data_IF_768085982994
#
_entry.id   IF_768085982994
#
_cell.length_a   1.000
_cell.length_b   1.000
_cell.length_c   1.000
_cell.angle_alpha   90.00
_cell.angle_beta   90.00
_cell.angle_gamma   90.00
#
_symmetry.space_group_name_H-M   'P 1'
#
loop_
_entity.id
_entity.type
_entity.pdbx_description
1 polymer ?
#
# COMPACT_ATOMS: atom_id res chain seq x y z
N UNK A 1 44.07 -5.67 36.29
CA UNK A 1 43.64 -6.55 34.98
C UNK A 1 42.49 -5.95 35.19
N UNK A 2 42.41 -4.98 34.24
CA UNK A 2 39.86 -4.58 33.81
C UNK A 2 40.11 -5.29 32.18
N UNK A 3 39.24 -5.79 32.70
CA UNK A 3 39.13 -6.74 31.21
C UNK A 3 37.45 -6.76 31.35
N UNK A 4 36.48 -6.16 31.82
CA UNK A 4 35.21 -6.21 31.22
C UNK A 4 34.55 -4.74 31.32
N UNK A 5 34.63 -3.94 29.90
CA UNK A 5 33.43 -2.93 30.30
C UNK A 5 33.24 -2.55 28.26
N UNK A 6 33.75 -2.60 27.66
CA UNK A 6 33.71 -2.14 26.09
C UNK A 6 33.23 -2.71 25.28
N UNK A 7 33.54 -4.11 25.30
CA UNK A 7 32.69 -4.96 24.72
C UNK A 7 31.32 -5.17 24.91
N UNK A 8 30.92 -5.35 26.03
CA UNK A 8 29.60 -5.09 26.84
C UNK A 8 29.13 -4.49 26.67
N UNK A 9 29.61 -3.21 26.21
CA UNK A 9 28.68 -1.79 25.77
C UNK A 9 28.27 -1.51 24.57
N UNK A 10 29.21 -2.21 23.48
CA UNK A 10 28.90 -2.32 22.31
C UNK A 10 27.96 -3.27 21.55
N UNK A 11 27.68 -4.68 22.81
CA UNK A 11 26.58 -5.46 22.39
C UNK A 11 25.42 -4.93 22.94
N UNK A 12 25.17 -4.11 24.29
CA UNK A 12 24.07 -3.31 24.24
C UNK A 12 23.44 -2.25 23.48
N UNK A 13 24.52 -1.70 22.92
CA UNK A 13 24.45 -0.67 22.11
C UNK A 13 23.39 -1.20 20.72
N UNK A 14 24.14 -2.76 19.98
CA UNK A 14 23.79 -2.96 19.14
C UNK A 14 22.27 -3.80 19.13
N UNK A 15 21.94 -4.13 20.24
CA UNK A 15 20.34 -4.69 21.04
C UNK A 15 19.78 -3.62 20.71
N UNK A 16 20.10 -2.88 21.23
CA UNK A 16 19.40 -1.15 21.69
C UNK A 16 18.68 -1.06 20.13
N UNK A 17 19.70 -0.79 18.94
CA UNK A 17 19.44 -0.21 17.67
C UNK A 17 18.73 -1.43 16.76
N UNK A 18 18.83 -2.66 17.46
CA UNK A 18 18.25 -3.62 16.24
C UNK A 18 16.52 -3.57 16.64
N UNK A 19 16.39 -3.14 18.20
CA UNK A 19 15.30 -3.51 18.41
C UNK A 19 14.52 -1.47 17.73
N UNK A 20 15.12 -0.58 18.08
CA UNK A 20 14.93 0.52 17.56
C UNK A 20 14.51 0.27 15.94
N UNK A 21 15.63 -0.22 15.35
CA UNK A 21 15.21 -0.33 13.56
C UNK A 21 13.62 -1.58 13.30
N UNK A 22 13.64 -2.71 14.36
CA UNK A 22 12.55 -3.08 14.16
C UNK A 22 11.32 -2.14 14.42
N UNK A 23 11.11 -1.49 15.77
CA UNK A 23 10.08 -0.71 15.77
C UNK A 23 9.76 0.16 14.56
N UNK A 24 10.65 1.14 13.86
CA UNK A 24 10.28 1.59 13.02
C UNK A 24 9.84 0.72 11.56
N UNK A 25 10.44 -0.64 11.48
CA UNK A 25 9.83 -1.13 10.34
C UNK A 25 8.41 -1.30 10.52
N UNK A 26 8.24 -1.92 11.97
CA UNK A 26 6.67 -2.24 12.18
C UNK A 26 5.84 -0.95 11.81
N UNK A 27 6.35 -0.17 12.37
CA UNK A 27 5.72 1.01 12.09
C UNK A 27 5.34 1.50 10.25
N UNK A 28 6.37 1.34 9.86
CA UNK A 28 5.68 1.68 8.08
C UNK A 28 4.80 0.65 7.94
N UNK A 29 4.79 -1.04 8.01
CA UNK A 29 4.33 -1.92 8.04
C UNK A 29 3.21 -1.79 7.95
N UNK A 30 2.41 -1.02 9.31
CA UNK A 30 1.38 -1.01 9.38
C UNK A 30 0.64 0.28 9.15
N UNK A 31 1.64 1.26 8.60
CA UNK A 31 1.14 2.32 7.57
C UNK A 31 0.64 2.01 6.27
N UNK A 32 1.14 1.12 5.55
CA UNK A 32 1.69 0.27 4.30
C UNK A 32 -0.19 -0.55 4.43
N UNK A 33 -0.15 -1.32 5.52
CA UNK A 33 -1.19 -2.30 5.79
C UNK A 33 -2.69 -1.23 5.20
N UNK A 34 -2.76 0.23 6.53
CA UNK A 34 -3.76 1.17 6.66
C UNK A 34 -3.75 1.55 5.28
N UNK A 35 -3.18 1.85 4.36
CA UNK A 35 -3.12 2.52 3.21
C UNK A 35 -3.77 1.56 2.36
N UNK A 36 -3.44 0.56 2.11
CA UNK A 36 -3.94 -1.09 1.46
C UNK A 36 -5.59 -1.04 1.98
N UNK A 37 -5.56 -0.88 2.83
CA UNK A 37 -7.08 -1.61 3.45
C UNK A 37 -8.10 -0.34 2.96
N UNK A 38 -7.11 0.77 3.33
CA UNK A 38 -8.29 2.59 3.07
C UNK A 38 -8.59 2.44 1.46
N UNK A 39 -7.69 2.26 0.61
CA UNK A 39 -7.40 2.41 -0.94
C UNK A 39 -8.49 1.67 -1.35
N UNK A 40 -8.77 0.45 -1.13
CA UNK A 40 -9.87 -0.57 -1.49
C UNK A 40 -11.23 -0.14 -1.13
N UNK A 41 -11.29 0.52 0.67
CA UNK A 41 -12.61 0.92 0.55
C UNK A 41 -13.18 2.48 -0.40
N UNK A 42 -11.77 3.15 -0.59
CA UNK A 42 -12.15 4.29 -1.51
C UNK A 42 -12.42 3.75 -3.04
N UNK A 43 -11.68 2.60 -3.77
CA UNK A 43 -12.38 2.24 -4.92
C UNK A 43 -13.48 1.92 -4.68
N UNK A 44 -14.55 1.29 -4.15
CA UNK A 44 -15.27 0.85 -4.17
C UNK A 44 -16.46 1.62 -3.32
N UNK A 45 -15.99 2.42 -3.03
CA UNK A 45 -17.05 3.87 -2.78
C UNK A 45 -16.76 5.13 -3.79
N UNK A 46 -15.65 5.22 -4.76
CA UNK A 46 -16.20 6.10 -6.11
C UNK A 46 -16.71 5.09 -6.69
N UNK A 47 -16.76 4.00 -6.84
CA UNK A 47 -17.43 3.27 -8.12
C UNK A 47 -18.87 3.44 -7.82
N UNK A 48 -18.97 3.22 -6.56
CA UNK A 48 -20.37 3.33 -6.39
C UNK A 48 -21.16 5.18 -6.67
N UNK A 49 -20.43 6.05 -6.41
CA UNK A 49 -20.07 7.45 -6.69
C UNK A 49 -20.33 7.41 -8.15
N UNK A 50 -19.67 6.66 -8.83
CA UNK A 50 -19.34 7.20 -10.51
C UNK A 50 -20.65 6.41 -10.85
N UNK A 51 -20.89 5.11 -10.32
CA UNK A 51 -22.58 4.80 -11.17
C UNK A 51 -23.39 5.51 -11.10
N UNK A 52 -23.72 5.87 -9.57
CA UNK A 52 -25.24 6.90 -8.74
C UNK A 52 -25.18 8.21 -9.69
N UNK A 53 -23.60 9.14 -9.86
CA UNK A 53 -23.89 10.33 -10.99
C UNK A 53 -23.66 9.85 -12.45
N UNK A 54 -23.67 9.08 -12.87
CA UNK A 54 -23.82 8.59 -14.68
C UNK A 54 -25.13 7.86 -15.31
N UNK A 55 -25.81 7.96 -13.81
CA UNK A 55 -27.43 7.32 -13.98
C UNK A 55 -27.65 7.83 -14.96
N UNK A 56 -27.36 9.24 -15.04
CA UNK A 56 -28.02 10.44 -15.77
C UNK A 56 -27.74 10.97 -17.01
N UNK A 57 -26.50 10.38 -17.54
CA UNK A 57 -25.87 11.42 -18.58
C UNK A 57 -24.69 10.39 -19.35
N UNK A 58 -24.61 9.29 -19.49
CA UNK A 58 -24.20 8.54 -20.63
C UNK A 58 -24.69 7.53 -21.46
N UNK A 59 -24.33 7.70 -22.59
CA UNK A 59 -24.76 7.25 -23.89
C UNK A 59 -23.90 5.69 -24.17
N UNK A 60 -23.82 5.13 -22.82
CA UNK A 60 -23.16 3.72 -23.08
C UNK A 60 -23.62 2.78 -21.79
N UNK A 61 -24.47 1.82 -21.54
CA UNK A 61 -24.08 0.96 -20.20
C UNK A 61 -22.57 0.03 -20.44
N UNK A 62 -21.97 0.03 -21.71
CA UNK A 62 -20.61 -0.66 -21.63
C UNK A 62 -19.43 0.02 -21.12
N UNK A 63 -19.26 1.55 -21.29
CA UNK A 63 -18.16 2.04 -20.45
C UNK A 63 -18.19 2.10 -18.96
N UNK A 64 -19.48 2.14 -18.64
CA UNK A 64 -19.95 2.02 -16.83
C UNK A 64 -19.68 0.63 -16.41
N UNK A 65 -19.95 -0.30 -17.04
CA UNK A 65 -19.51 -2.16 -16.98
C UNK A 65 -17.45 -2.12 -16.93
N UNK A 66 -17.34 -1.41 -17.98
CA UNK A 66 -15.64 -1.78 -18.05
C UNK A 66 -15.09 -0.97 -17.06
N UNK A 67 -15.52 0.06 -16.86
CA UNK A 67 -14.95 1.07 -15.22
C UNK A 67 -14.72 -0.02 -14.29
N UNK A 68 -16.57 -0.14 -13.92
CA UNK A 68 -16.68 -0.87 -12.81
C UNK A 68 -16.19 -1.99 -12.73
N UNK A 69 -15.94 -3.26 -13.63
CA UNK A 69 -15.02 -4.54 -13.60
C UNK A 69 -13.41 -4.08 -13.45
N UNK A 70 -12.69 -3.04 -14.08
CA UNK A 70 -11.40 -2.67 -13.65
C UNK A 70 -11.14 -2.16 -12.41
N UNK A 71 -12.48 -1.45 -11.56
CA UNK A 71 -11.59 -0.81 -10.24
C UNK A 71 -12.37 -1.89 -9.84
N UNK A 72 -13.14 -2.58 -9.63
CA UNK A 72 -13.39 -4.01 -8.48
C UNK A 72 -11.99 -4.72 -8.69
N UNK A 73 -11.19 -5.06 -10.05
CA UNK A 73 -10.36 -6.06 -10.71
C UNK A 73 -9.31 -5.35 -9.31
N UNK A 74 -8.93 -3.47 -9.59
CA UNK A 74 -8.03 -3.11 -9.20
C UNK A 74 -7.97 -3.26 -7.49
N UNK A 75 -9.05 -2.83 -6.85
CA UNK A 75 -9.60 -3.23 -5.68
C UNK A 75 -9.34 -4.58 -4.84
N UNK A 76 -9.54 -5.44 -5.62
CA UNK A 76 -9.30 -7.14 -5.43
C UNK A 76 -7.52 -6.74 -5.07
N UNK A 77 -7.12 -6.67 -6.03
CA UNK A 77 -5.30 -6.37 -6.34
C UNK A 77 -4.71 -5.95 -4.86
N UNK A 78 -5.65 -4.47 -4.62
CA UNK A 78 -4.97 -3.55 -2.99
C UNK A 78 -5.45 -4.83 -2.20
N UNK A 79 -6.11 -5.58 -1.80
CA UNK A 79 -6.75 -6.67 -0.48
C UNK A 79 -5.50 -7.75 -0.54
N UNK A 80 -5.43 -8.22 -1.98
CA UNK A 80 -4.05 -9.26 -2.35
C UNK A 80 -3.00 -8.79 -1.46
N UNK A 81 -2.55 -7.79 -2.18
CA UNK A 81 -1.42 -7.11 -1.62
C UNK A 81 -1.31 -6.96 0.15
N UNK A 82 -2.70 -6.57 0.62
CA UNK A 82 -2.41 -5.98 2.00
C UNK A 82 -2.30 -7.78 2.51
N UNK A 83 -2.84 -8.56 2.16
CA UNK A 83 -2.56 -10.29 3.13
C UNK A 83 -1.20 -10.54 2.66
N UNK A 84 -0.70 -10.57 1.49
CA UNK A 84 0.96 -10.88 1.34
C UNK A 84 1.56 -10.41 1.96
N UNK A 85 1.80 -8.76 2.55
CA UNK A 85 2.57 -8.20 3.88
C UNK A 85 1.96 -8.40 5.07
N UNK A 86 1.02 -8.27 5.35
CA UNK A 86 0.17 -8.65 6.13
C UNK A 86 0.74 -10.53 6.99
N UNK A 87 0.80 -11.08 6.19
CA UNK A 87 1.45 -12.96 5.93
C UNK A 87 2.77 -12.49 6.10
N UNK A 88 3.74 -12.00 5.40
CA UNK A 88 4.78 -11.52 5.55
C UNK A 88 5.64 -11.04 7.44
N UNK A 89 4.84 -10.07 7.36
CA UNK A 89 4.79 -9.57 9.26
C UNK A 89 4.74 -10.91 10.37
N UNK A 90 3.74 -11.80 10.01
CA UNK A 90 3.39 -12.92 10.71
C UNK A 90 4.77 -13.92 10.84
N UNK A 91 5.30 -14.18 9.67
CA UNK A 91 6.71 -14.51 8.89
C UNK A 91 7.60 -14.33 10.08
N UNK A 92 7.90 -13.15 10.19
CA UNK A 92 8.75 -12.44 10.65
C UNK A 92 8.77 -12.05 12.28
N UNK A 93 7.67 -12.77 12.62
CA UNK A 93 6.87 -12.82 13.83
C UNK A 93 7.08 -11.52 14.76
N UNK A 94 6.33 -10.37 13.42
CA UNK A 94 5.89 -9.20 13.83
C UNK A 94 4.45 -8.91 14.29
N UNK A 95 3.89 -8.61 15.13
CA UNK A 95 2.51 -8.02 15.08
C UNK A 95 1.90 -6.84 14.35
N UNK A 96 2.00 -7.19 13.66
CA UNK A 96 1.26 -6.33 12.42
C UNK A 96 -0.35 -5.41 12.93
N UNK A 97 -0.35 -4.52 13.47
CA UNK A 97 -1.64 -3.60 13.55
C UNK A 97 -1.66 -2.84 12.62
N UNK A 98 -3.20 -3.36 11.70
CA UNK A 98 -4.00 -2.24 11.04
C UNK A 98 -5.01 -2.13 11.87
N UNK A 99 -5.38 -0.77 11.43
CA UNK A 99 -6.20 -0.05 12.46
C UNK A 99 -7.37 0.40 11.18
N UNK A 100 -8.62 0.16 11.39
CA UNK A 100 -9.67 0.01 10.81
C UNK A 100 -10.64 1.68 11.27
N UNK A 101 -10.43 1.81 12.50
CA UNK A 101 -10.94 3.08 13.20
C UNK A 101 -9.96 4.65 13.07
N UNK A 102 -9.10 4.74 12.25
CA UNK A 102 -8.65 5.98 11.92
C UNK A 102 -9.43 6.51 11.48
N UNK A 103 -10.46 6.76 12.07
CA UNK A 103 -11.06 7.83 11.51
C UNK A 103 -10.54 9.26 10.96
N UNK A 104 -11.29 9.55 9.41
CA UNK A 104 -11.15 10.39 9.05
C UNK A 104 -12.41 10.50 7.84
N UNK A 105 -13.64 11.12 8.32
CA UNK A 105 -14.59 11.46 6.95
C UNK A 105 -14.31 10.41 5.83
N UNK A 106 -14.77 9.23 5.31
CA UNK A 106 -14.99 8.87 4.36
C UNK A 106 -15.93 10.18 3.07
N UNK A 107 -14.62 10.64 2.20
CA UNK A 107 -15.23 12.28 1.81
C UNK A 107 -15.80 11.68 0.67
N UNK A 108 -16.93 12.94 1.10
CA UNK A 108 -18.19 12.16 -0.93
C UNK A 108 -17.10 13.61 -1.78
N UNK A 109 -16.90 11.37 -2.53
CA UNK A 109 -15.66 12.14 -3.32
C UNK A 109 -16.18 12.59 -4.67
N UNK A 110 -15.62 14.04 -4.59
CA UNK A 110 -16.25 14.97 -5.80
C UNK A 110 -14.74 14.91 -7.12
N UNK A 111 -13.93 14.01 -6.15
CA UNK A 111 -12.64 14.08 -7.48
C UNK A 111 -13.23 13.00 -8.51
N UNK A 112 -12.25 12.77 -9.83
CA UNK A 112 -12.64 12.15 -11.04
C UNK A 112 -11.66 10.23 -10.56
N UNK A 113 -12.36 9.71 -10.90
CA UNK A 113 -11.97 8.48 -10.65
C UNK A 113 -10.59 8.29 -10.86
N UNK A 114 -10.42 8.83 -11.94
CA UNK A 114 -8.75 8.82 -12.47
C UNK A 114 -7.54 9.46 -11.85
N UNK A 115 -8.02 10.42 -11.00
CA UNK A 115 -7.23 11.11 -9.71
C UNK A 115 -7.18 10.31 -8.59
N UNK A 116 -8.26 9.82 -8.20
CA UNK A 116 -8.16 8.91 -6.89
C UNK A 116 -7.04 7.78 -7.43
N UNK A 117 -6.94 7.06 -8.49
CA UNK A 117 -6.24 6.18 -8.83
C UNK A 117 -4.82 6.31 -8.89
N UNK A 118 -4.66 7.42 -9.51
CA UNK A 118 -3.06 8.19 -9.56
C UNK A 118 -2.75 8.28 -7.89
N UNK A 119 -3.28 9.47 -7.39
CA UNK A 119 -3.32 9.71 -6.57
C UNK A 119 -2.51 8.36 -5.25
N UNK A 120 -3.83 7.18 -5.01
CA UNK A 120 -3.55 6.63 -4.63
C UNK A 120 -2.63 5.39 -4.64
N UNK A 121 -2.36 5.26 -5.79
CA UNK A 121 -1.08 4.36 -6.45
C UNK A 121 0.02 4.77 -6.58
N UNK A 122 -0.17 6.15 -6.61
CA UNK A 122 1.60 7.16 -6.08
C UNK A 122 1.66 6.63 -4.58
N UNK A 123 1.02 7.60 -3.85
CA UNK A 123 1.45 7.27 -1.89
C UNK A 123 1.95 5.41 -1.80
N UNK A 124 0.96 4.88 -2.50
CA UNK A 124 1.60 3.36 -2.06
C UNK A 124 2.95 2.66 -2.26
N UNK A 125 3.46 3.42 -3.77
CA UNK A 125 4.71 2.76 -4.35
C UNK A 125 5.88 3.91 -3.85
N UNK A 126 5.30 4.83 -3.26
CA UNK A 126 6.15 5.55 -2.38
C UNK A 126 6.56 5.02 -0.99
N UNK A 127 5.48 4.43 -0.17
CA UNK A 127 5.51 3.95 1.23
C UNK A 127 6.24 2.80 0.66
N UNK A 128 6.14 1.84 -0.22
CA UNK A 128 6.96 0.18 -0.52
C UNK A 128 8.62 0.85 -0.65
N UNK A 129 8.46 1.86 -1.48
CA UNK A 129 10.48 2.50 -2.05
C UNK A 129 10.60 3.01 -0.52
N UNK A 130 9.92 3.73 0.54
CA UNK A 130 9.94 4.46 1.17
C UNK A 130 10.86 2.35 2.34
N UNK A 131 10.01 1.92 2.47
CA UNK A 131 10.39 0.99 3.73
C UNK A 131 11.45 -0.13 3.04
N UNK A 132 11.75 -0.21 1.18
CA UNK A 132 12.32 -0.85 0.63
C UNK A 132 14.31 0.01 0.91
N UNK A 133 13.77 1.04 1.06
CA UNK A 133 15.26 1.70 1.55
C UNK A 133 15.78 1.61 2.67
N UNK A 134 14.79 1.74 3.58
CA UNK A 134 14.98 1.54 5.32
C UNK A 134 14.90 -0.11 5.38
N UNK A 135 15.09 -1.03 4.40
CA UNK A 135 15.29 -2.05 5.16
C UNK A 135 16.44 -2.66 4.49
N UNK A 136 17.21 -2.01 3.49
CA UNK A 136 18.49 -2.29 2.83
C UNK A 136 19.78 -1.45 4.31
N UNK A 137 18.88 -0.12 4.46
CA UNK A 137 19.98 0.38 5.47
C UNK A 137 19.73 -0.66 6.86
N UNK A 138 19.01 -1.03 7.30
CA UNK A 138 18.99 -2.15 8.17
C UNK A 138 19.45 -3.62 8.01
N UNK A 139 19.87 -3.88 7.22
CA UNK A 139 20.44 -4.86 6.57
C UNK A 139 19.30 -6.18 6.49
N UNK A 140 18.35 -5.68 6.05
CA UNK A 140 17.15 -6.75 6.28
C UNK A 140 16.75 -7.07 4.65
N UNK A 141 17.73 -8.33 4.24
CA UNK A 141 17.84 -8.77 2.63
C UNK A 141 16.60 -9.44 2.73
N UNK A 142 15.89 -10.19 3.11
CA UNK A 142 14.71 -11.20 2.80
C UNK A 142 13.75 -10.32 2.77
N UNK A 143 13.81 -9.28 3.36
CA UNK A 143 12.43 -8.14 3.07
C UNK A 143 13.09 -7.01 2.41
N UNK A 144 14.04 -6.66 1.80
CA UNK A 144 14.55 -6.05 0.62
C UNK A 144 14.09 -6.89 -0.96
N UNK A 145 14.67 -7.73 -0.90
CA UNK A 145 13.84 -8.50 -2.19
C UNK A 145 12.10 -9.04 -1.99
N UNK A 146 11.84 -9.02 -1.06
CA UNK A 146 10.40 -9.50 -0.66
C UNK A 146 9.55 -7.92 -1.06
N UNK A 147 10.22 -6.73 -0.86
CA UNK A 147 9.59 -5.23 -1.57
C UNK A 147 10.05 -5.46 -3.13
N UNK A 148 11.46 -5.40 -3.55
CA UNK A 148 11.53 -5.61 -4.82
C UNK A 148 10.51 -6.46 -5.50
N UNK A 149 9.94 -7.87 -5.26
CA UNK A 149 9.16 -8.33 -6.18
C UNK A 149 7.86 -7.69 -5.48
N UNK A 150 7.06 -7.13 -4.74
CA UNK A 150 5.32 -6.20 -4.59
C UNK A 150 5.70 -5.00 -5.86
N UNK A 151 7.02 -4.26 -5.86
CA UNK A 151 7.26 -2.99 -6.44
C UNK A 151 7.23 -3.12 -8.04
N UNK A 152 8.04 -4.34 -8.61
CA UNK A 152 8.04 -4.49 -10.08
C UNK A 152 6.78 -5.46 -10.28
N UNK A 153 6.09 -6.10 -9.46
CA UNK A 153 4.87 -6.49 -9.97
C UNK A 153 3.58 -5.57 -10.17
N UNK A 154 3.86 -4.66 -9.11
CA UNK A 154 2.35 -3.08 -8.90
C UNK A 154 3.21 -2.38 -9.55
N UNK A 155 4.14 -1.65 -10.33
CA UNK A 155 4.15 -0.94 -11.07
C UNK A 155 3.63 -0.92 -12.86
N UNK A 156 4.39 -2.63 -13.30
CA UNK A 156 3.39 -3.29 -14.34
C UNK A 156 1.88 -3.03 -14.55
N UNK A 157 1.19 -3.04 -12.94
CA UNK A 157 -0.14 -3.28 -12.92
C UNK A 157 -0.50 -2.09 -13.05
N UNK A 158 0.06 -0.92 -12.49
CA UNK A 158 -0.03 0.96 -12.33
C UNK A 158 -0.26 1.47 -13.99
N UNK A 159 0.85 0.93 -14.74
CA UNK A 159 1.11 2.07 -16.12
C UNK A 159 -0.21 1.21 -16.90
N UNK A 160 -0.38 -0.70 -16.61
CA UNK A 160 -1.21 -1.13 -17.60
C UNK A 160 -2.75 -0.31 -17.13
N UNK A 161 -3.23 -0.68 -16.01
CA UNK A 161 -4.86 0.22 -15.16
C UNK A 161 -4.69 1.74 -15.65
N UNK A 162 -4.25 2.19 -15.73
CA UNK A 162 -3.72 3.68 -16.03
C UNK A 162 -4.03 4.03 -17.48
N UNK A 163 -3.40 3.31 -18.55
CA UNK A 163 -3.54 3.46 -20.03
C UNK A 163 -5.13 2.78 -20.35
N UNK A 164 -5.61 1.92 -19.97
CA UNK A 164 -6.88 1.44 -19.28
C UNK A 164 -7.96 2.34 -18.80
N UNK A 165 -7.83 2.82 -17.77
CA UNK A 165 -8.60 3.98 -17.10
C UNK A 165 -8.73 4.98 -18.37
N UNK A 166 -7.61 5.55 -18.74
CA UNK A 166 -7.73 6.54 -19.99
C UNK A 166 -8.61 6.27 -21.14
N UNK A 167 -8.05 5.79 -21.43
CA UNK A 167 -9.02 5.27 -22.93
C UNK A 167 -10.69 4.86 -21.97
N UNK A 168 -10.73 4.29 -21.45
CA UNK A 168 -12.43 3.77 -21.21
C UNK A 168 -12.71 5.38 -20.84
N UNK A 169 -12.14 6.53 -20.20
CA UNK A 169 -12.52 7.82 -20.20
C UNK A 169 -12.76 9.11 -20.97
N UNK A 170 -11.75 8.37 -22.18
CA UNK A 170 -11.95 9.63 -23.19
C UNK A 170 -10.71 10.46 -23.22
N UNK A 171 -9.51 10.40 -22.20
CA UNK A 171 -8.84 10.83 -21.75
C UNK A 171 -7.16 10.69 -21.86
#
# INVERSE_FOLDING_TARGET
MSSHSADTENCETAIIEAMRNDGILEMEFNAILNHLFHTHFTYIQALLYFRRNTNGLISSNINLNRITTLFIFIARCKLFCFMEIDRFGLIMKRSLKFNVNSEKEVPIIRENILDIFVKRETIYNEMLLCLQKKSLEFHRFELFEFLNGIISRDLGRYENNYKKLKKILHL
#
